data_IF_222982136499
#
_entry.id   IF_222982136499
#
_cell.length_a   1.000
_cell.length_b   1.000
_cell.length_c   1.000
_cell.angle_alpha   90.00
_cell.angle_beta   90.00
_cell.angle_gamma   90.00
#
_symmetry.space_group_name_H-M   'P 1'
#
loop_
_entity.id
_entity.type
_entity.pdbx_description
1 polymer ?
#
# COMPACT_ATOMS: atom_id res chain seq x y z
N UNK A 1 23.01 8.73 -4.80
CA UNK A 1 21.58 8.11 -5.45
C UNK A 1 21.78 7.90 -7.07
N UNK A 2 21.20 6.00 -7.16
CA UNK A 2 21.07 5.71 -8.52
C UNK A 2 19.99 6.20 -9.21
N UNK A 3 18.75 6.74 -8.60
CA UNK A 3 17.50 6.24 -8.77
C UNK A 3 16.77 7.71 -8.77
N UNK A 4 15.85 8.37 -9.07
CA UNK A 4 15.07 9.53 -9.05
C UNK A 4 13.84 9.14 -8.19
N UNK A 5 13.80 8.03 -8.14
CA UNK A 5 12.24 7.25 -7.39
C UNK A 5 11.89 5.80 -7.61
N UNK A 6 10.98 5.14 -6.63
CA UNK A 6 10.70 4.10 -6.66
C UNK A 6 10.88 2.97 -7.90
N UNK A 7 9.85 4.01 -8.49
CA UNK A 7 9.47 3.37 -10.08
C UNK A 7 10.60 3.30 -11.21
N UNK A 8 11.36 3.78 -11.20
CA UNK A 8 12.88 3.77 -11.72
C UNK A 8 13.53 2.64 -11.16
N UNK A 9 13.53 2.41 -9.77
CA UNK A 9 14.66 1.41 -9.23
C UNK A 9 13.63 0.17 -9.29
N UNK A 10 12.57 -0.14 -9.41
CA UNK A 10 11.52 -0.87 -9.43
C UNK A 10 11.50 -1.86 -10.88
N UNK A 11 12.29 -0.87 -11.91
CA UNK A 11 12.17 -1.63 -13.22
C UNK A 11 13.40 -1.65 -13.89
N UNK A 12 14.72 -1.21 -12.72
CA UNK A 12 15.95 -1.82 -13.38
C UNK A 12 16.53 -3.25 -12.02
N UNK A 13 15.72 -3.20 -11.19
CA UNK A 13 16.32 -4.16 -10.22
C UNK A 13 14.75 -5.21 -9.92
N UNK A 14 15.10 -6.41 -9.05
CA UNK A 14 14.29 -7.09 -9.20
C UNK A 14 13.95 -7.78 -7.56
N UNK A 15 13.24 -7.58 -7.15
CA UNK A 15 12.14 -7.95 -6.26
C UNK A 15 12.50 -9.57 -5.46
N UNK A 16 12.81 -9.31 -4.24
CA UNK A 16 13.80 -10.81 -3.91
C UNK A 16 14.84 -11.43 -4.38
N UNK A 17 15.51 -10.48 -5.49
CA UNK A 17 16.56 -10.89 -5.58
C UNK A 17 17.78 -9.76 -4.83
N UNK A 18 17.53 -8.65 -5.70
CA UNK A 18 18.15 -7.25 -5.27
C UNK A 18 17.92 -6.76 -4.41
N UNK A 19 16.09 -6.34 -3.60
CA UNK A 19 15.50 -6.02 -2.68
C UNK A 19 14.33 -6.73 -2.20
N UNK A 20 13.95 -6.37 -0.68
CA UNK A 20 12.79 -6.97 -0.33
C UNK A 20 12.00 -6.02 0.52
N UNK A 21 10.96 -5.93 0.45
CA UNK A 21 10.14 -4.92 0.91
C UNK A 21 9.19 -5.65 2.84
N UNK A 22 9.50 -5.30 3.40
CA UNK A 22 9.17 -6.11 5.25
C UNK A 22 7.82 -4.75 5.04
N UNK A 23 6.73 -5.16 5.50
CA UNK A 23 5.70 -4.52 5.82
C UNK A 23 4.92 -5.21 6.80
N UNK A 24 4.52 -4.51 7.78
CA UNK A 24 3.08 -4.65 8.91
C UNK A 24 2.37 -3.24 8.64
N UNK A 25 1.29 -3.04 9.07
CA UNK A 25 0.37 -2.36 8.76
C UNK A 25 -0.02 -1.69 10.47
N UNK A 26 -0.15 -0.84 11.32
CA UNK A 26 -0.57 -0.50 11.81
C UNK A 26 -2.14 -0.34 12.23
N UNK A 27 -3.02 -0.31 13.23
CA UNK A 27 -4.44 -0.18 13.22
C UNK A 27 -4.64 0.93 14.00
N UNK A 28 -6.10 1.55 13.68
CA UNK A 28 -6.47 2.78 14.87
C UNK A 28 -5.46 3.67 14.88
N UNK A 29 -5.11 4.27 15.96
CA UNK A 29 -3.75 5.38 15.99
C UNK A 29 -2.77 4.60 16.20
N UNK A 30 -1.38 4.46 15.50
CA UNK A 30 -0.48 3.95 15.76
C UNK A 30 1.22 5.13 15.71
N UNK A 31 2.06 4.12 15.99
CA UNK A 31 3.03 4.58 15.50
C UNK A 31 3.93 3.75 14.79
N UNK A 32 4.82 4.24 13.81
CA UNK A 32 5.36 3.52 12.97
C UNK A 32 6.70 3.70 12.80
N UNK A 33 7.51 2.42 12.55
CA UNK A 33 9.08 2.46 12.66
C UNK A 33 9.42 2.38 11.33
N UNK A 34 10.59 2.89 10.81
CA UNK A 34 10.45 2.35 9.34
C UNK A 34 11.92 2.54 9.00
N UNK A 35 12.33 1.68 8.25
CA UNK A 35 13.90 1.69 7.45
C UNK A 35 14.16 1.53 6.29
N UNK A 36 14.34 2.54 5.41
CA UNK A 36 13.85 3.07 3.74
C UNK A 36 15.42 2.48 3.16
N UNK A 37 16.14 2.50 4.11
CA UNK A 37 17.58 2.21 4.23
C UNK A 37 17.19 0.82 4.84
N UNK A 38 17.07 -0.57 4.97
CA UNK A 38 17.17 -1.53 5.10
C UNK A 38 18.07 -2.63 4.72
N UNK A 39 18.36 -3.65 5.41
CA UNK A 39 19.28 -4.96 4.56
C UNK A 39 20.73 -4.24 4.90
N UNK A 40 21.39 -4.64 3.50
CA UNK A 40 22.58 -4.44 3.01
C UNK A 40 23.01 -2.42 3.02
N UNK A 41 21.33 -1.90 2.96
CA UNK A 41 21.82 -0.70 2.87
C UNK A 41 22.27 0.49 3.54
N UNK A 42 21.88 0.44 4.71
CA UNK A 42 22.15 1.01 6.32
C UNK A 42 22.77 0.54 7.38
N UNK A 43 22.70 -1.18 7.25
CA UNK A 43 22.50 -2.19 8.21
C UNK A 43 23.15 -1.61 9.72
N UNK A 44 22.50 -2.30 10.66
CA UNK A 44 21.68 -2.79 10.92
C UNK A 44 19.96 -1.84 10.90
N UNK A 45 19.77 -1.12 10.46
CA UNK A 45 18.43 -0.36 10.71
C UNK A 45 17.12 -0.80 10.70
N UNK A 46 17.13 -1.82 9.62
CA UNK A 46 15.70 -2.94 9.87
C UNK A 46 15.54 -3.75 11.11
N UNK A 47 16.93 -4.55 11.82
CA UNK A 47 16.64 -5.03 12.98
C UNK A 47 16.03 -3.90 14.15
N UNK A 48 16.62 -2.83 13.80
CA UNK A 48 16.30 -1.74 15.09
C UNK A 48 14.73 -1.38 14.96
N UNK A 49 14.34 -1.02 13.87
CA UNK A 49 13.28 -0.56 13.03
C UNK A 49 12.20 -1.77 13.62
N UNK A 50 12.48 -3.06 13.29
CA UNK A 50 11.38 -4.49 13.73
C UNK A 50 11.47 -4.40 15.03
N UNK A 51 12.57 -4.26 15.93
CA UNK A 51 12.34 -3.94 17.25
C UNK A 51 11.94 -3.51 17.81
N UNK A 52 12.24 -2.33 18.02
CA UNK A 52 11.20 -1.04 18.35
C UNK A 52 9.72 -1.37 18.31
N UNK A 53 9.12 -1.61 17.09
CA UNK A 53 8.16 -1.88 16.80
C UNK A 53 7.32 -3.08 17.44
N UNK A 54 8.30 -4.20 17.78
CA UNK A 54 7.79 -5.21 18.79
C UNK A 54 7.30 -6.06 17.91
N UNK A 55 6.73 -7.33 18.68
CA UNK A 55 5.58 -8.28 17.58
C UNK A 55 4.44 -7.69 17.25
N UNK A 56 3.64 -6.83 17.34
CA UNK A 56 2.34 -6.19 17.39
C UNK A 56 2.20 -4.54 16.77
N UNK A 57 3.46 -3.74 16.74
CA UNK A 57 3.42 -2.42 16.23
C UNK A 57 3.70 -2.41 14.90
N UNK A 58 3.11 -1.05 13.93
CA UNK A 58 3.64 -0.38 12.89
C UNK A 58 4.74 -0.80 12.64
N UNK A 59 5.70 -1.33 11.14
CA UNK A 59 7.14 -1.10 11.24
C UNK A 59 7.15 -1.54 9.21
N UNK A 60 8.23 -1.00 8.81
CA UNK A 60 8.28 -0.77 7.49
C UNK A 60 9.86 -1.11 7.31
N UNK A 61 10.26 -2.25 6.53
CA UNK A 61 11.78 -1.81 5.89
C UNK A 61 11.56 -2.29 4.16
N UNK A 62 12.35 -1.18 4.03
CA UNK A 62 13.00 -2.16 2.25
C UNK A 62 14.37 -2.52 1.96
N UNK A 63 14.66 -3.80 1.91
CA UNK A 63 15.97 -3.72 2.19
C UNK A 63 16.75 -4.23 1.12
N UNK A 64 18.09 -3.94 1.14
CA UNK A 64 19.22 -4.23 -0.08
C UNK A 64 19.41 -6.00 0.55
N UNK A 65 19.61 -6.35 -0.46
CA UNK A 65 19.70 -8.07 0.00
C UNK A 65 20.89 -8.62 -0.45
N UNK A 66 21.89 -7.65 -1.22
CA UNK A 66 23.32 -8.43 -1.45
C UNK A 66 24.45 -6.95 -1.24
N UNK A 67 25.14 -7.27 0.24
CA UNK A 67 26.50 -6.50 0.41
C UNK A 67 27.24 -5.44 -0.60
N UNK A 68 27.10 -6.54 -1.94
CA UNK A 68 27.96 -5.47 -3.09
C UNK A 68 26.84 -4.14 -3.75
N UNK A 69 26.06 -4.57 -3.44
CA UNK A 69 25.10 -3.99 -4.10
C UNK A 69 24.19 -3.16 -3.68
N UNK A 70 23.86 -3.15 -2.23
CA UNK A 70 22.60 -2.86 -1.67
C UNK A 70 22.76 -1.10 -1.30
N UNK A 71 24.14 -0.03 -1.34
CA UNK A 71 23.86 1.00 -1.46
C UNK A 71 23.88 1.44 -2.94
N UNK A 72 23.97 1.05 -3.83
CA UNK A 72 23.13 1.78 -5.01
C UNK A 72 21.60 1.58 -5.07
N UNK A 73 20.93 0.71 -4.22
CA UNK A 73 19.32 1.17 -3.70
C UNK A 73 19.34 1.99 -3.22
N UNK A 74 20.16 3.04 -2.96
CA UNK A 74 19.24 4.16 -1.63
C UNK A 74 18.82 5.13 -2.45
N UNK A 75 17.43 5.22 -2.09
CA UNK A 75 17.20 6.59 -2.48
C UNK A 75 16.69 7.78 -1.91
N UNK A 76 16.92 9.13 -1.77
CA UNK A 76 16.70 10.11 -1.10
C UNK A 76 15.57 9.92 -0.27
N UNK A 77 15.67 10.52 1.31
CA UNK A 77 14.27 10.28 2.17
C UNK A 77 12.82 11.25 1.42
N UNK A 78 13.49 12.59 0.48
CA UNK A 78 12.60 13.20 0.17
C UNK A 78 12.15 12.96 -1.05
N UNK A 79 12.36 12.05 -2.07
CA UNK A 79 12.65 10.99 -3.10
C UNK A 79 11.68 9.66 -2.87
N UNK A 80 12.13 9.18 -1.63
CA UNK A 80 10.83 7.85 -1.12
C UNK A 80 9.76 7.76 -1.81
N UNK A 81 9.17 6.96 -2.35
CA UNK A 81 7.85 6.71 -3.00
C UNK A 81 7.15 5.59 -2.78
N UNK A 82 8.16 4.43 -2.48
CA UNK A 82 7.45 3.17 -2.61
C UNK A 82 6.17 3.13 -1.77
N UNK A 83 4.90 2.07 -2.35
CA UNK A 83 3.79 2.64 -2.12
C UNK A 83 3.10 2.00 -0.54
N UNK A 84 4.03 0.40 -0.21
CA UNK A 84 3.49 0.74 1.13
C UNK A 84 4.21 1.23 2.04
N UNK A 85 5.06 1.86 1.68
CA UNK A 85 5.69 2.87 2.96
C UNK A 85 5.20 4.22 3.11
N UNK A 86 4.49 4.47 1.94
CA UNK A 86 3.81 6.06 1.58
C UNK A 86 2.50 5.90 2.46
N UNK A 87 2.21 4.72 2.49
CA UNK A 87 0.42 4.39 2.70
C UNK A 87 0.66 4.17 4.34
N UNK A 88 1.70 3.43 5.11
CA UNK A 88 2.00 3.10 6.23
C UNK A 88 2.28 4.29 7.23
N UNK A 89 3.36 5.55 6.42
CA UNK A 89 3.53 6.78 7.34
C UNK A 89 2.56 7.08 6.83
N UNK A 90 1.97 7.71 6.13
CA UNK A 90 0.71 8.42 5.91
C UNK A 90 -0.47 8.42 6.90
N UNK A 91 -0.61 7.26 7.40
CA UNK A 91 -1.94 6.68 7.93
C UNK A 91 -1.13 6.78 9.83
N UNK A 92 0.06 6.62 9.75
CA UNK A 92 0.53 6.59 11.18
C UNK A 92 0.33 8.02 12.19
N UNK A 93 0.14 7.97 13.66
CA UNK A 93 0.05 9.18 14.33
C UNK A 93 1.25 9.54 14.41
N UNK A 94 2.30 8.91 14.60
CA UNK A 94 3.77 9.37 14.75
C UNK A 94 4.08 8.32 13.70
N UNK A 95 5.69 8.81 13.23
CA UNK A 95 7.34 8.24 12.78
C UNK A 95 8.21 8.19 12.86
N UNK A 96 8.94 7.16 13.22
CA UNK A 96 10.83 6.94 13.32
C UNK A 96 11.20 6.39 12.43
N UNK A 97 11.66 7.40 11.56
CA UNK A 97 12.82 6.56 10.51
C UNK A 97 13.99 6.24 10.71
N UNK A 98 14.34 5.28 10.68
CA UNK A 98 15.98 4.55 11.01
C UNK A 98 16.75 4.94 9.83
N UNK A 99 17.66 5.31 10.26
CA UNK A 99 18.78 5.47 8.82
C UNK A 99 20.32 5.30 9.83
N UNK A 100 21.36 5.17 8.79
CA UNK A 100 22.63 4.78 8.86
C UNK A 100 23.35 6.09 8.13
N UNK A 101 24.21 7.09 8.67
CA UNK A 101 25.23 7.89 8.65
C UNK A 101 26.64 7.29 8.64
N UNK A 102 27.88 7.39 7.89
CA UNK A 102 29.24 7.79 7.79
C UNK A 102 29.27 8.59 9.45
N UNK A 103 31.02 8.04 10.08
CA UNK A 103 31.12 8.73 11.14
C UNK A 103 31.12 10.63 10.82
N UNK A 104 30.76 11.01 11.46
CA UNK A 104 31.12 13.08 10.96
C UNK A 104 32.45 12.75 11.70
N UNK A 105 32.91 12.17 13.02
CA UNK A 105 34.04 12.32 13.93
C UNK A 105 34.39 11.13 13.83
N UNK A 106 36.04 10.69 13.84
CA UNK A 106 36.63 9.38 13.79
C UNK A 106 35.92 8.97 15.31
N UNK A 107 35.69 7.32 14.60
CA UNK A 107 35.26 6.21 15.59
C UNK A 107 34.27 6.87 16.75
N UNK A 108 33.07 8.03 16.23
CA UNK A 108 31.74 8.62 16.81
C UNK A 108 30.80 7.69 17.14
N UNK A 109 30.43 7.59 18.36
CA UNK A 109 29.13 6.76 18.47
C UNK A 109 27.98 7.52 18.88
N UNK A 110 27.39 8.46 18.08
CA UNK A 110 26.09 9.22 17.98
C UNK A 110 25.17 8.95 17.45
N UNK A 111 23.86 9.36 17.56
CA UNK A 111 22.51 8.99 17.16
C UNK A 111 22.09 10.50 16.69
N UNK A 112 22.39 11.31 15.46
CA UNK A 112 21.60 12.63 15.02
C UNK A 112 20.12 12.07 14.59
N UNK A 113 19.45 13.26 15.52
CA UNK A 113 18.31 13.43 15.52
C UNK A 113 17.62 14.92 15.17
N UNK A 114 16.71 14.24 13.98
CA UNK A 114 15.76 15.48 13.36
C UNK A 114 14.58 15.41 12.75
N UNK A 115 13.95 16.14 12.30
CA UNK A 115 12.26 15.92 11.62
C UNK A 115 11.45 16.88 12.35
N UNK A 116 10.39 17.07 12.01
CA UNK A 116 9.25 18.11 11.94
C UNK A 116 8.66 17.84 13.54
N UNK A 117 8.67 16.42 14.65
CA UNK A 117 7.89 16.51 15.82
C UNK A 117 8.80 16.57 16.77
N UNK A 118 8.97 17.79 17.45
CA UNK A 118 9.68 18.45 18.32
C UNK A 118 9.37 17.30 19.72
N UNK A 119 8.19 16.97 20.16
CA UNK A 119 7.52 15.95 21.24
C UNK A 119 8.13 14.97 21.54
N UNK A 120 8.39 14.07 19.61
CA UNK A 120 9.06 12.60 20.03
C UNK A 120 10.52 12.64 19.78
N UNK A 121 10.79 14.02 19.57
CA UNK A 121 12.66 14.13 19.51
C UNK A 121 13.06 14.37 20.67
N UNK A 122 12.36 15.17 21.43
CA UNK A 122 12.86 15.65 22.54
C UNK A 122 12.62 13.99 23.80
N UNK A 123 11.92 13.63 23.85
CA UNK A 123 11.00 12.35 24.45
C UNK A 123 12.83 10.77 24.38
N UNK A 124 13.16 11.29 22.55
CA UNK A 124 13.75 10.31 22.24
C UNK A 124 15.36 10.30 22.89
N UNK A 125 15.65 11.79 22.65
CA UNK A 125 16.79 12.08 23.39
C UNK A 125 17.36 11.99 24.34
N UNK A 126 16.11 11.75 25.83
CA UNK A 126 16.31 11.87 27.05
C UNK A 126 16.17 10.45 27.55
N UNK A 127 15.34 9.60 26.42
CA UNK A 127 15.66 8.30 27.08
C UNK A 127 17.06 7.60 26.59
N UNK A 128 17.18 7.88 24.93
CA UNK A 128 18.95 7.56 24.73
C UNK A 128 20.08 7.96 25.27
N UNK A 129 20.01 9.30 26.00
CA UNK A 129 20.67 9.66 26.72
C UNK A 129 20.78 9.35 28.60
N UNK A 130 19.76 8.70 28.88
CA UNK A 130 19.82 8.10 29.85
C UNK A 130 19.83 7.43 29.60
N UNK A 131 19.91 6.34 28.70
CA UNK A 131 20.57 4.84 28.62
C UNK A 131 22.00 4.94 28.13
N UNK A 132 22.79 5.91 28.49
CA UNK A 132 24.19 5.83 28.26
C UNK A 132 24.44 5.82 26.57
N UNK A 133 23.78 6.82 25.29
CA UNK A 133 23.84 6.81 24.31
C UNK A 133 23.81 8.42 23.67
N UNK A 134 24.91 8.72 23.33
CA UNK A 134 25.09 10.12 22.84
C UNK A 134 24.17 10.59 21.71
N UNK A 135 23.66 11.73 21.92
CA UNK A 135 22.61 12.48 20.70
C UNK A 135 23.12 13.85 20.39
N UNK A 136 22.80 13.90 19.02
CA UNK A 136 23.12 15.38 18.41
C UNK A 136 22.06 15.59 17.48
N UNK A 137 22.17 16.79 17.40
CA UNK A 137 21.37 17.60 15.96
C UNK A 137 22.20 16.98 14.57
N UNK A 138 21.30 16.70 13.63
CA UNK A 138 21.70 16.34 12.32
C UNK A 138 22.41 17.55 11.54
N UNK A 139 23.43 17.38 11.25
CA UNK A 139 23.92 18.43 10.38
C UNK A 139 23.05 18.81 9.24
N UNK A 140 22.73 19.98 8.91
CA UNK A 140 22.17 20.54 7.23
C UNK A 140 21.98 19.34 6.28
N UNK A 141 23.33 18.76 6.12
CA UNK A 141 23.09 18.32 4.76
C UNK A 141 22.63 16.77 4.75
N UNK A 142 22.54 16.21 6.03
CA UNK A 142 21.40 15.06 6.06
C UNK A 142 20.01 15.06 7.30
N UNK A 143 19.67 16.50 7.81
CA UNK A 143 18.91 17.17 8.47
C UNK A 143 17.25 16.35 7.40
N UNK A 144 16.76 15.73 8.52
CA UNK A 144 15.29 15.38 7.86
C UNK A 144 14.08 16.11 8.34
N UNK A 145 14.14 17.48 8.51
CA UNK A 145 13.41 18.49 8.58
C UNK A 145 12.48 18.94 7.50
N UNK A 146 13.17 18.28 6.12
CA UNK A 146 12.59 19.08 4.85
C UNK A 146 10.62 18.00 5.19
N UNK A 147 9.39 19.38 4.81
CA UNK A 147 8.54 18.50 4.50
C UNK A 147 7.54 17.53 3.67
N UNK A 148 8.71 17.33 2.80
CA UNK A 148 8.91 16.51 2.26
C UNK A 148 9.48 14.45 2.32
N UNK A 149 10.08 15.36 2.97
CA UNK A 149 10.98 13.97 4.05
C UNK A 149 9.89 12.64 4.21
N UNK A 150 9.95 11.32 3.96
CA UNK A 150 9.35 10.43 3.86
C UNK A 150 9.01 10.43 6.01
N UNK A 151 9.80 10.58 6.68
CA UNK A 151 9.59 11.03 7.65
C UNK A 151 8.16 12.04 8.55
N UNK A 152 8.48 13.07 7.99
CA UNK A 152 7.32 13.71 7.92
C UNK A 152 6.19 13.58 6.90
N UNK A 153 6.08 12.71 6.40
CA UNK A 153 4.64 12.53 5.52
C UNK A 153 3.62 11.87 6.41
N UNK A 154 3.76 11.48 7.20
CA UNK A 154 2.56 10.97 8.26
C UNK A 154 1.36 12.15 9.35
N UNK A 155 0.31 11.53 9.50
CA UNK A 155 -0.82 12.57 9.16
C UNK A 155 -0.70 13.74 10.22
N UNK A 156 0.36 13.92 11.30
CA UNK A 156 0.56 15.34 11.58
C UNK A 156 1.23 16.01 10.87
N UNK A 157 2.23 15.38 9.79
CA UNK A 157 3.33 15.93 8.70
C UNK A 157 4.41 16.55 9.55
N UNK A 158 4.55 15.62 11.28
CA UNK A 158 5.70 15.25 11.67
C UNK A 158 6.40 14.36 12.42
N UNK A 159 6.98 13.80 12.05
CA UNK A 159 8.27 12.67 12.52
C UNK A 159 9.77 13.12 12.59
N UNK A 160 10.23 12.12 12.67
CA UNK A 160 11.53 12.16 13.45
C UNK A 160 12.49 10.84 12.62
N UNK A 161 13.70 11.47 12.60
CA UNK A 161 14.73 11.04 11.51
C UNK A 161 15.56 10.75 12.58
N UNK A 162 16.19 9.26 12.59
CA UNK A 162 17.72 9.13 13.25
C UNK A 162 18.44 8.35 12.65
N UNK A 163 19.39 9.20 12.94
CA UNK A 163 20.75 8.89 11.89
C UNK A 163 22.04 8.51 12.87
N UNK A 164 22.18 6.89 12.81
CA UNK A 164 23.05 6.36 13.72
C UNK A 164 24.56 6.39 13.05
N UNK A 165 25.34 6.71 13.97
CA UNK A 165 26.90 6.49 13.29
C UNK A 165 27.35 5.10 12.84
N UNK A 166 28.43 5.15 11.79
CA UNK A 166 28.97 4.09 11.40
C UNK A 166 29.55 3.06 12.58
N UNK A 167 30.08 4.00 13.73
CA UNK A 167 30.89 3.19 14.74
C UNK A 167 29.83 3.09 16.00
N UNK A 168 28.68 3.63 16.35
CA UNK A 168 27.60 2.85 16.73
C UNK A 168 26.81 2.37 16.56
N UNK A 169 26.50 1.91 14.95
CA UNK A 169 25.86 0.74 14.37
C UNK A 169 26.77 -0.64 14.67
N UNK A 170 27.95 -0.97 14.49
CA UNK A 170 29.03 -1.70 14.51
C UNK A 170 29.19 -2.11 15.84
N UNK A 171 28.62 -1.46 17.05
CA UNK A 171 29.00 -1.59 18.62
C UNK A 171 27.79 -2.45 19.16
N UNK A 172 26.56 -2.50 18.33
CA UNK A 172 25.79 -3.58 18.35
C UNK A 172 26.02 -4.34 18.42
N UNK A 173 27.08 -4.99 17.19
CA UNK A 173 26.85 -6.34 16.69
C UNK A 173 28.40 -7.09 17.11
N UNK A 174 28.83 -8.08 17.51
CA UNK A 174 29.73 -8.80 17.66
C UNK A 174 30.92 -8.35 16.59
N UNK A 175 31.75 -8.18 16.92
CA UNK A 175 33.29 -7.81 16.33
C UNK A 175 32.99 -6.49 15.03
N UNK A 176 31.97 -6.36 15.38
CA UNK A 176 31.49 -4.90 14.67
C UNK A 176 31.37 -5.57 12.85
N UNK A 177 30.80 -6.84 12.70
CA UNK A 177 30.22 -7.20 11.71
C UNK A 177 29.11 -6.94 11.46
N UNK A 178 28.34 -6.04 9.94
CA UNK A 178 27.10 -5.52 9.72
C UNK A 178 27.07 -6.27 8.33
N UNK A 179 27.42 -7.30 8.24
CA UNK A 179 27.12 -7.91 6.90
C UNK A 179 25.45 -8.79 6.53
N UNK A 180 25.34 -8.52 5.55
CA UNK A 180 23.92 -9.07 5.58
C UNK A 180 23.52 -10.82 6.74
N UNK A 181 24.43 -11.40 6.51
CA UNK A 181 24.67 -13.23 6.85
C UNK A 181 25.03 -12.51 8.35
N UNK A 182 25.40 -11.64 9.31
CA UNK A 182 25.23 -11.33 10.56
C UNK A 182 24.18 -10.57 11.18
N UNK A 183 23.90 -10.04 10.18
CA UNK A 183 22.79 -8.98 10.93
C UNK A 183 21.47 -9.92 11.11
N UNK A 184 21.74 -11.04 10.05
CA UNK A 184 20.27 -11.65 9.59
C UNK A 184 20.13 -13.18 11.04
N UNK A 185 21.20 -12.79 12.09
CA UNK A 185 21.07 -14.20 12.79
C UNK A 185 21.15 -12.94 14.42
N UNK A 186 20.05 -13.14 14.96
CA UNK A 186 19.88 -12.60 16.26
C UNK A 186 20.93 -12.81 17.77
N UNK A 187 20.98 -13.69 17.66
CA UNK A 187 22.32 -14.10 18.59
C UNK A 187 23.76 -13.56 18.45
N UNK A 188 23.86 -12.68 17.15
CA UNK A 188 24.79 -11.52 16.75
C UNK A 188 24.74 -10.61 17.83
N UNK A 189 23.55 -10.20 17.85
CA UNK A 189 22.98 -9.22 18.84
C UNK A 189 24.14 -8.47 20.25
N UNK A 190 24.43 -7.46 20.37
CA UNK A 190 24.93 -7.52 21.59
C UNK A 190 23.73 -6.80 22.88
N UNK A 191 24.47 -6.38 24.09
CA UNK A 191 23.40 -5.69 25.13
C UNK A 191 22.98 -4.42 24.73
N UNK A 192 23.93 -3.64 23.75
CA UNK A 192 24.01 -2.12 23.60
C UNK A 192 22.52 -1.78 22.57
N UNK A 193 22.93 -3.40 21.88
CA UNK A 193 21.41 -3.82 20.60
C UNK A 193 20.38 -3.49 21.25
N UNK A 194 19.73 -4.15 21.94
CA UNK A 194 18.41 -4.13 22.82
C UNK A 194 18.43 -2.87 24.00
N UNK A 195 19.63 -2.47 24.70
CA UNK A 195 19.65 -0.70 25.52
C UNK A 195 19.45 -0.10 24.52
N UNK A 196 19.75 -0.17 23.70
CA UNK A 196 19.53 1.45 22.69
C UNK A 196 17.73 1.12 22.02
N UNK A 197 17.27 0.00 21.43
CA UNK A 197 15.97 -0.24 21.34
C UNK A 197 15.09 -0.48 22.12
N UNK A 198 15.21 -1.06 23.52
CA UNK A 198 14.24 -0.55 24.42
C UNK A 198 14.11 0.91 25.03
N UNK A 199 15.46 1.62 24.65
CA UNK A 199 15.34 3.36 25.02
C UNK A 199 14.72 3.81 24.16
N UNK A 200 14.45 3.76 22.76
CA UNK A 200 13.39 4.42 22.09
C UNK A 200 12.03 3.41 22.24
N UNK A 201 11.92 2.43 22.43
CA UNK A 201 10.44 1.97 22.95
C UNK A 201 10.08 2.54 24.38
N UNK A 202 10.74 3.07 25.37
CA UNK A 202 10.29 3.84 26.76
C UNK A 202 9.82 4.92 25.84
N UNK A 203 10.88 5.81 24.60
CA UNK A 203 10.38 7.27 23.80
C UNK A 203 9.02 7.17 23.80
N UNK A 204 8.72 6.27 22.65
CA UNK A 204 8.11 5.97 21.73
C UNK A 204 6.34 5.87 22.98
N UNK A 205 6.73 5.10 24.29
CA UNK A 205 5.64 4.96 24.90
C UNK A 205 5.06 6.12 25.69
N UNK A 206 5.95 7.28 25.86
CA UNK A 206 5.65 8.27 26.60
C UNK A 206 5.17 9.40 25.29
N UNK A 207 4.55 8.94 24.08
CA UNK A 207 4.01 10.06 23.48
C UNK A 207 2.90 9.46 22.80
N UNK A 208 1.59 10.54 22.78
CA UNK A 208 0.28 10.56 22.53
C UNK A 208 0.45 10.19 21.29
N UNK A 209 -0.49 9.00 21.02
CA UNK A 209 -0.94 8.52 19.74
C UNK A 209 -2.19 9.47 18.84
N UNK A 210 -3.13 9.63 20.03
CA UNK A 210 -4.31 10.52 19.94
C UNK A 210 -3.66 12.00 19.67
N UNK A 211 -4.27 12.72 18.52
CA UNK A 211 -4.91 14.03 18.35
C UNK A 211 -6.35 14.03 18.29
N UNK A 212 -6.72 15.05 19.30
CA UNK A 212 -7.94 15.50 19.57
C UNK A 212 -8.82 16.05 18.31
N UNK A 213 -8.24 15.68 17.20
CA UNK A 213 -9.18 16.05 15.98
C UNK A 213 -10.14 15.02 15.47
N UNK A 214 -11.57 15.20 15.69
CA UNK A 214 -12.24 14.17 15.25
C UNK A 214 -11.94 13.34 14.62
N UNK A 215 -12.82 11.77 13.88
CA UNK A 215 -12.60 11.42 12.78
C UNK A 215 -13.03 11.46 11.80
N UNK A 216 -11.67 12.21 11.11
CA UNK A 216 -11.76 12.58 9.71
C UNK A 216 -11.60 11.51 8.81
N UNK A 217 -12.55 10.16 8.35
CA UNK A 217 -11.75 9.33 7.58
C UNK A 217 -10.76 9.16 6.56
N UNK A 218 -9.62 8.46 6.36
CA UNK A 218 -8.51 9.38 5.65
C UNK A 218 -8.69 9.44 4.30
N UNK A 219 -8.90 10.71 3.92
CA UNK A 219 -8.99 11.26 2.80
C UNK A 219 -7.55 11.00 2.52
N UNK A 220 -7.07 9.93 1.02
CA UNK A 220 -6.20 9.63 0.05
C UNK A 220 -6.36 11.31 -0.92
N UNK A 221 -5.43 11.69 -0.47
CA UNK A 221 -5.23 12.97 -1.14
C UNK A 221 -3.66 13.32 -1.54
N UNK A 222 -2.84 12.68 -2.32
CA UNK A 222 -1.64 12.68 -2.52
C UNK A 222 -1.75 14.46 -2.80
N UNK A 223 -0.56 14.98 -2.61
CA UNK A 223 -0.14 16.40 -2.78
C UNK A 223 -0.68 16.93 -4.37
N UNK A 224 -1.47 17.50 -4.83
CA UNK A 224 -2.11 17.71 -6.14
C UNK A 224 -1.60 19.08 -6.10
N UNK A 225 -0.42 19.44 -7.48
CA UNK A 225 -0.23 20.69 -8.05
C UNK A 225 -1.54 21.31 -8.14
N UNK A 226 -1.57 22.67 -8.16
CA UNK A 226 -3.25 23.49 -8.61
C UNK A 226 -3.86 23.29 -9.56
N UNK A 227 -3.68 22.68 -10.47
CA UNK A 227 -4.24 22.38 -11.85
C UNK A 227 -4.51 21.26 -12.38
N UNK A 228 -4.59 20.15 -11.69
CA UNK A 228 -4.72 18.81 -12.11
C UNK A 228 -6.52 18.25 -11.61
N UNK A 229 -7.36 18.21 -12.80
CA UNK A 229 -8.98 18.33 -12.60
C UNK A 229 -8.76 16.82 -12.10
N UNK A 230 -9.75 16.60 -11.19
CA UNK A 230 -9.94 15.10 -10.84
C UNK A 230 -10.12 13.88 -11.08
N UNK A 231 -9.27 13.15 -12.17
CA UNK A 231 -9.77 11.91 -12.65
C UNK A 231 -9.88 10.77 -12.00
N UNK A 232 -11.00 9.89 -11.88
CA UNK A 232 -11.68 8.64 -11.32
C UNK A 232 -10.65 7.68 -11.71
N UNK A 233 -10.12 7.04 -10.71
CA UNK A 233 -9.24 5.61 -11.04
C UNK A 233 -10.15 4.16 -10.29
N UNK A 234 -10.02 3.70 -10.81
CA UNK A 234 -10.86 2.35 -10.62
C UNK A 234 -9.84 0.89 -11.44
N UNK A 235 -9.72 0.12 -10.17
CA UNK A 235 -9.58 -1.59 -10.89
C UNK A 235 -10.02 -1.55 -12.03
N UNK A 236 -9.11 -2.74 -12.57
CA UNK A 236 -9.74 -3.55 -14.09
C UNK A 236 -10.60 -4.33 -13.51
N UNK A 237 -11.33 -4.82 -14.49
CA UNK A 237 -11.80 -6.34 -14.78
C UNK A 237 -11.45 -7.02 -15.82
N UNK A 238 -11.39 -8.30 -15.41
CA UNK A 238 -10.61 -9.16 -14.30
C UNK A 238 -9.55 -8.92 -13.53
N UNK A 239 -9.48 -9.28 -12.50
CA UNK A 239 -8.35 -8.45 -11.42
C UNK A 239 -7.27 -9.06 -12.46
N UNK A 240 -6.02 -7.81 -12.80
CA UNK A 240 -4.98 -7.96 -12.81
C UNK A 240 -3.91 -7.36 -12.49
N UNK A 241 -2.83 -7.73 -12.16
CA UNK A 241 -1.92 -7.20 -11.49
C UNK A 241 -0.92 -6.92 -12.77
N UNK A 242 -0.38 -6.05 -13.32
CA UNK A 242 0.06 -5.23 -14.08
C UNK A 242 1.59 -5.65 -13.86
N UNK A 243 2.40 -5.18 -15.13
CA UNK A 243 4.12 -5.42 -15.34
C UNK A 243 4.92 -4.87 -14.06
N UNK A 244 4.17 -3.93 -13.70
CA UNK A 244 4.96 -2.78 -12.67
C UNK A 244 4.34 -3.77 -11.00
N UNK A 245 3.43 -5.25 -11.34
CA UNK A 245 3.23 -5.37 -9.53
C UNK A 245 2.48 -4.98 -8.97
N UNK A 246 1.43 -3.77 -10.12
CA UNK A 246 0.71 -3.03 -8.91
C UNK A 246 -0.81 -3.52 -9.60
N UNK A 247 -1.75 -3.09 -9.06
CA UNK A 247 -3.24 -3.55 -8.95
C UNK A 247 -3.51 -2.88 -10.53
N UNK A 248 -3.41 -3.41 -11.42
CA UNK A 248 -4.63 -3.04 -12.91
C UNK A 248 -5.00 -1.89 -12.88
N UNK A 249 -5.31 -0.81 -13.16
CA UNK A 249 -6.62 0.50 -12.72
C UNK A 249 -6.35 1.07 -14.38
N UNK A 250 -7.74 1.30 -14.51
CA UNK A 250 -7.98 2.76 -15.59
C UNK A 250 -8.86 4.11 -15.06
N UNK A 251 -8.07 4.63 -15.49
CA UNK A 251 -8.15 6.22 -15.36
C UNK A 251 -9.96 6.53 -16.28
N UNK A 252 -10.23 5.77 -17.52
CA UNK A 252 -11.17 6.35 -18.33
C UNK A 252 -12.49 5.60 -17.70
N UNK A 253 -13.23 6.74 -17.17
CA UNK A 253 -14.27 6.66 -16.99
C UNK A 253 -15.26 5.32 -17.35
N UNK A 254 -15.17 5.39 -18.99
CA UNK A 254 -15.97 4.66 -19.75
C UNK A 254 -15.73 2.97 -19.72
N UNK A 255 -14.46 2.64 -19.11
CA UNK A 255 -13.97 1.50 -18.71
C UNK A 255 -14.57 0.99 -17.38
N UNK A 256 -14.07 2.01 -16.13
CA UNK A 256 -14.95 1.90 -15.20
C UNK A 256 -16.57 1.72 -15.04
N UNK A 257 -17.10 2.17 -15.47
CA UNK A 257 -18.46 1.88 -16.11
C UNK A 257 -18.81 0.44 -16.38
N UNK A 258 -18.17 0.02 -17.30
CA UNK A 258 -18.27 -1.29 -18.12
C UNK A 258 -17.65 -2.28 -16.96
N UNK A 259 -17.07 -2.15 -16.63
CA UNK A 259 -15.84 -3.17 -15.78
C UNK A 259 -17.10 -2.84 -14.25
N UNK A 260 -17.63 -2.19 -13.77
CA UNK A 260 -18.92 -2.22 -12.94
C UNK A 260 -19.90 -2.69 -12.99
N UNK A 261 -20.64 -2.62 -14.02
CA UNK A 261 -21.91 -3.37 -14.44
C UNK A 261 -21.27 -4.72 -14.92
N UNK A 262 -20.10 -5.11 -15.79
CA UNK A 262 -19.63 -6.48 -15.73
C UNK A 262 -20.17 -7.23 -14.53
N UNK A 263 -19.15 -7.05 -13.39
CA UNK A 263 -19.32 -6.93 -11.74
C UNK A 263 -20.54 -7.49 -11.16
N UNK A 264 -21.70 -6.51 -11.62
CA UNK A 264 -22.98 -6.41 -10.83
C UNK A 264 -23.69 -8.09 -12.03
N UNK A 265 -23.42 -7.65 -13.23
CA UNK A 265 -24.27 -8.81 -13.78
C UNK A 265 -23.80 -10.07 -13.49
N UNK A 266 -22.47 -10.30 -13.47
CA UNK A 266 -21.81 -11.63 -12.99
C UNK A 266 -21.63 -11.91 -11.37
N UNK A 267 -22.34 -11.61 -10.89
CA UNK A 267 -22.58 -11.19 -9.48
C UNK A 267 -23.79 -12.11 -9.32
N UNK A 268 -24.31 -12.93 -8.58
CA UNK A 268 -25.91 -13.77 -8.15
C UNK A 268 -26.10 -13.02 -6.57
N UNK A 269 -27.33 -12.06 -6.17
CA UNK A 269 -27.82 -11.87 -4.76
C UNK A 269 -27.25 -12.59 -3.41
N UNK A 270 -26.48 -13.03 -2.68
CA UNK A 270 -25.86 -13.16 -1.69
C UNK A 270 -24.18 -13.65 -1.64
N UNK A 271 -23.90 -14.00 -2.97
CA UNK A 271 -21.99 -13.92 -2.95
C UNK A 271 -21.71 -13.22 -2.73
N UNK A 272 -21.89 -12.16 -2.01
CA UNK A 272 -20.86 -10.93 -1.87
C UNK A 272 -21.53 -10.51 0.01
N UNK A 273 -20.02 -11.02 0.63
CA UNK A 273 -20.33 -10.47 2.08
C UNK A 273 -20.49 -9.46 2.56
N UNK A 274 -21.41 -8.97 3.70
CA UNK A 274 -21.91 -7.73 3.95
C UNK A 274 -22.84 -7.06 2.59
N UNK A 275 -23.27 -7.42 1.57
CA UNK A 275 -24.19 -7.30 0.55
C UNK A 275 -24.57 -8.28 0.24
N UNK A 276 -25.69 -8.69 0.62
CA UNK A 276 -26.59 -9.90 0.30
C UNK A 276 -27.52 -9.62 -1.09
N UNK A 277 -27.58 -8.31 -1.06
CA UNK A 277 -28.22 -7.68 -2.07
C UNK A 277 -27.80 -7.82 -3.67
N UNK A 278 -26.83 -7.08 -3.73
CA UNK A 278 -25.86 -7.32 -4.60
C UNK A 278 -25.86 -8.12 -5.88
N UNK A 279 -26.09 -7.76 -6.74
CA UNK A 279 -26.31 -9.02 -7.80
C UNK A 279 -27.64 -8.71 -8.62
N UNK A 280 -27.43 -9.74 -10.25
CA UNK A 280 -28.51 -10.02 -10.67
C UNK A 280 -29.07 -11.39 -10.99
N UNK A 281 -30.35 -11.56 -10.23
CA UNK A 281 -30.91 -12.69 -9.87
C UNK A 281 -31.31 -13.91 -11.22
N UNK A 282 -30.42 -13.89 -11.72
CA UNK A 282 -30.29 -14.75 -13.33
C UNK A 282 -30.53 -16.12 -13.54
N UNK A 283 -30.13 -16.97 -12.60
CA UNK A 283 -30.39 -18.30 -12.19
C UNK A 283 -32.15 -18.56 -12.09
N UNK A 284 -33.26 -17.76 -11.55
CA UNK A 284 -34.51 -17.77 -12.00
C UNK A 284 -34.97 -17.85 -13.33
N UNK A 285 -34.21 -17.05 -13.99
CA UNK A 285 -34.78 -17.24 -15.70
C UNK A 285 -33.78 -18.48 -16.49
N UNK A 286 -32.99 -19.35 -15.88
CA UNK A 286 -32.18 -20.28 -16.56
C UNK A 286 -33.42 -21.26 -16.49
N UNK A 287 -34.44 -21.42 -15.96
CA UNK A 287 -35.30 -22.49 -15.31
C UNK A 287 -36.75 -22.64 -16.16
N UNK A 288 -36.82 -21.33 -16.88
CA UNK A 288 -38.24 -21.20 -17.57
C UNK A 288 -38.71 -21.81 -18.33
N UNK A 289 -40.12 -22.21 -18.20
CA UNK A 289 -40.08 -23.18 -19.60
C UNK A 289 -40.57 -22.72 -20.76
N UNK A 290 -40.77 -21.34 -20.95
CA UNK A 290 -40.95 -20.74 -22.07
C UNK A 290 -39.70 -19.40 -22.28
N UNK A 291 -38.64 -19.75 -23.38
CA UNK A 291 -37.57 -18.65 -23.82
C UNK A 291 -38.16 -17.40 -23.66
N UNK A 292 -39.12 -16.88 -24.06
CA UNK A 292 -39.52 -15.62 -24.32
C UNK A 292 -39.93 -15.01 -22.55
N UNK A 293 -40.53 -15.50 -21.90
CA UNK A 293 -40.96 -15.09 -20.88
C UNK A 293 -39.55 -15.28 -19.71
N UNK A 294 -38.38 -15.84 -19.98
CA UNK A 294 -36.91 -15.95 -19.58
C UNK A 294 -36.28 -14.59 -19.92
N UNK A 295 -36.10 -14.22 -21.40
CA UNK A 295 -35.67 -13.33 -21.85
C UNK A 295 -36.52 -11.98 -21.08
N UNK A 296 -37.89 -11.66 -20.98
CA UNK A 296 -38.49 -10.65 -20.18
C UNK A 296 -38.00 -10.30 -18.93
N UNK A 297 -38.05 -11.35 -18.18
CA UNK A 297 -37.49 -11.59 -16.63
C UNK A 297 -36.19 -11.07 -16.64
N UNK A 298 -35.40 -11.76 -17.06
CA UNK A 298 -34.19 -11.98 -17.19
C UNK A 298 -33.51 -10.28 -17.67
N UNK A 299 -34.13 -9.91 -18.79
CA UNK A 299 -34.23 -8.15 -18.99
C UNK A 299 -34.88 -7.12 -18.14
N UNK A 300 -35.69 -7.41 -17.13
CA UNK A 300 -35.99 -6.67 -16.36
C UNK A 300 -35.45 -6.52 -14.94
N UNK A 301 -34.87 -8.28 -14.69
CA UNK A 301 -33.95 -7.74 -13.55
C UNK A 301 -32.36 -6.93 -13.71
N UNK A 302 -32.19 -7.29 -14.75
CA UNK A 302 -31.16 -6.70 -15.24
C UNK A 302 -30.94 -4.73 -15.37
N UNK A 303 -32.35 -4.31 -15.66
CA UNK A 303 -32.27 -3.00 -15.12
C UNK A 303 -32.91 -2.46 -14.17
N UNK A 304 -33.62 -3.31 -13.47
CA UNK A 304 -33.82 -2.81 -12.30
C UNK A 304 -32.48 -2.94 -11.27
N UNK A 305 -31.22 -3.65 -11.44
CA UNK A 305 -30.26 -4.05 -11.09
C UNK A 305 -29.31 -2.65 -10.96
N UNK A 306 -29.16 -2.56 -12.24
CA UNK A 306 -28.35 -1.62 -13.05
C UNK A 306 -28.94 0.18 -12.47
N UNK A 307 -30.36 -0.13 -12.41
CA UNK A 307 -30.46 1.25 -11.73
C UNK A 307 -30.40 1.44 -10.55
N UNK A 308 -30.68 0.23 -9.75
CA UNK A 308 -30.58 0.26 -8.15
C UNK A 308 -28.61 0.23 -7.79
N UNK A 309 -28.02 -0.45 -7.98
CA UNK A 309 -26.92 -0.14 -7.59
C UNK A 309 -25.35 0.89 -8.71
N UNK A 310 -26.32 1.61 -9.87
CA UNK A 310 -25.39 1.74 -11.05
C UNK A 310 -26.07 3.60 -11.47
N UNK A 311 -26.52 4.05 -10.81
CA UNK A 311 -27.30 4.96 -11.58
C UNK A 311 -26.73 5.56 -12.52
N UNK A 312 -25.48 5.98 -12.96
CA UNK A 312 -24.78 6.59 -13.39
C UNK A 312 -24.82 5.68 -15.14
N UNK A 313 -25.45 4.72 -15.02
CA UNK A 313 -25.45 3.71 -16.19
C UNK A 313 -26.75 3.80 -16.71
N UNK A 314 -26.92 3.96 -17.92
CA UNK A 314 -28.42 4.32 -18.95
C UNK A 314 -28.27 3.13 -19.54
N UNK A 315 -28.57 1.59 -19.88
CA UNK A 315 -29.01 0.42 -20.53
C UNK A 315 -29.71 0.70 -21.69
N UNK A 316 -29.14 0.80 -22.73
CA UNK A 316 -29.75 0.58 -23.93
C UNK A 316 -30.27 0.09 -24.62
N UNK A 317 -29.74 -1.34 -24.69
CA UNK A 317 -30.16 -2.52 -25.09
C UNK A 317 -29.61 -3.97 -24.53
N UNK A 318 -30.58 -5.12 -23.98
CA UNK A 318 -30.05 -6.29 -23.52
C UNK A 318 -30.60 -7.24 -24.58
N UNK A 319 -29.73 -8.12 -24.71
CA UNK A 319 -29.38 -8.82 -25.64
C UNK A 319 -28.69 -10.41 -25.03
N UNK A 320 -29.88 -11.46 -25.23
CA UNK A 320 -29.57 -13.09 -24.27
C UNK A 320 -29.26 -13.90 -25.65
N UNK A 321 -27.90 -14.09 -25.82
CA UNK A 321 -27.93 -15.47 -26.45
C UNK A 321 -28.19 -16.47 -25.48
N UNK A 322 -28.90 -17.68 -26.29
CA UNK A 322 -28.89 -18.99 -25.88
C UNK A 322 -28.51 -20.16 -26.45
N UNK A 323 -27.08 -20.68 -25.90
CA UNK A 323 -26.68 -21.93 -25.98
C UNK A 323 -27.26 -23.26 -25.94
N UNK A 324 -27.85 -23.31 -26.32
CA UNK A 324 -29.06 -24.77 -26.15
C UNK A 324 -27.92 -26.09 -26.15
N UNK A 325 -27.06 -26.30 -27.03
CA UNK A 325 -26.33 -27.51 -26.55
C UNK A 325 -25.41 -27.63 -25.23
N UNK A 326 -25.13 -26.17 -24.79
CA UNK A 326 -24.25 -26.22 -23.39
C UNK A 326 -25.36 -25.58 -22.22
N UNK A 327 -26.34 -25.44 -22.68
CA UNK A 327 -27.44 -25.23 -21.60
C UNK A 327 -26.93 -23.96 -20.75
N UNK A 328 -26.67 -22.77 -21.52
CA UNK A 328 -25.60 -21.60 -21.05
C UNK A 328 -26.68 -20.45 -21.54
N UNK A 329 -26.80 -19.80 -21.18
CA UNK A 329 -26.95 -18.44 -21.97
C UNK A 329 -25.80 -16.94 -21.44
N UNK A 330 -25.80 -16.13 -22.22
CA UNK A 330 -24.65 -15.18 -22.13
C UNK A 330 -25.45 -13.90 -22.77
N UNK A 331 -25.82 -12.79 -21.91
CA UNK A 331 -26.76 -12.36 -21.57
C UNK A 331 -25.51 -10.66 -21.82
N UNK A 332 -25.53 -10.27 -22.98
CA UNK A 332 -25.21 -8.88 -23.47
C UNK A 332 -25.80 -7.48 -22.85
N UNK A 333 -25.35 -7.26 -22.15
CA UNK A 333 -25.67 -5.97 -21.87
C UNK A 333 -25.16 -4.42 -22.39
N UNK A 334 -25.78 -3.91 -23.16
CA UNK A 334 -25.27 -2.14 -23.93
C UNK A 334 -25.87 -1.15 -22.87
N UNK A 335 -24.68 -0.31 -22.42
CA UNK A 335 -24.63 0.49 -21.62
C UNK A 335 -23.88 1.73 -21.91
N UNK A 336 -24.81 3.27 -21.32
CA UNK A 336 -23.78 4.25 -21.43
C UNK A 336 -24.23 5.18 -20.41
N UNK A 337 -23.40 6.27 -20.50
CA UNK A 337 -23.13 7.30 -19.15
C UNK A 337 -24.45 7.91 -19.32
N UNK A 338 -24.92 8.18 -18.17
CA UNK A 338 -26.08 9.29 -18.14
C UNK A 338 -26.02 10.77 -18.28
N UNK A 339 -24.40 10.92 -17.99
CA UNK A 339 -24.32 12.52 -17.78
C UNK A 339 -23.37 13.29 -19.55
N UNK A 340 -23.76 12.01 -20.86
CA UNK A 340 -23.31 12.20 -21.70
C UNK A 340 -24.20 12.50 -22.53
N UNK A 341 -25.04 13.24 -22.97
CA UNK A 341 -26.28 14.07 -23.89
C UNK A 341 -25.87 13.17 -25.58
N UNK A 342 -26.29 11.88 -25.80
CA UNK A 342 -26.68 11.77 -26.82
C UNK A 342 -25.90 10.43 -27.03
N UNK A 343 -25.09 9.81 -26.09
CA UNK A 343 -24.04 8.81 -26.01
C UNK A 343 -24.95 7.24 -26.47
N UNK A 344 -26.10 7.42 -26.49
CA UNK A 344 -26.84 6.15 -27.23
C UNK A 344 -26.40 5.60 -28.47
N UNK A 345 -25.95 6.59 -29.26
CA UNK A 345 -25.54 6.14 -30.77
C UNK A 345 -24.49 5.37 -31.27
N UNK A 346 -23.44 5.49 -30.35
CA UNK A 346 -21.76 5.55 -31.34
C UNK A 346 -21.42 4.55 -30.22
N UNK A 347 -21.44 4.16 -29.19
CA UNK A 347 -20.44 3.60 -28.24
C UNK A 347 -20.98 2.39 -27.50
N UNK A 348 -21.99 1.69 -28.27
CA UNK A 348 -22.46 0.46 -27.53
C UNK A 348 -21.55 -0.56 -27.57
N UNK A 349 -21.03 -1.24 -26.22
CA UNK A 349 -20.50 -2.16 -25.52
C UNK A 349 -21.05 -3.59 -24.88
N UNK A 350 -20.67 -4.79 -25.51
CA UNK A 350 -21.24 -5.54 -25.03
C UNK A 350 -20.37 -6.60 -23.69
N UNK A 351 -21.19 -6.57 -22.57
CA UNK A 351 -20.96 -6.89 -21.61
C UNK A 351 -21.48 -9.01 -21.37
N UNK A 352 -20.68 -9.93 -21.95
CA UNK A 352 -20.93 -11.25 -22.54
C UNK A 352 -21.04 -11.71 -20.76
N UNK A 353 -21.92 -12.40 -19.84
CA UNK A 353 -21.81 -13.15 -18.56
C UNK A 353 -22.09 -14.78 -19.37
N UNK A 354 -21.69 -15.53 -18.71
CA UNK A 354 -21.95 -16.55 -19.28
C UNK A 354 -22.69 -17.04 -17.89
N UNK A 355 -24.40 -17.15 -18.34
CA UNK A 355 -25.21 -18.24 -16.94
C UNK A 355 -25.20 -19.59 -17.13
N UNK A 356 -24.22 -20.54 -16.16
CA UNK A 356 -24.63 -22.03 -16.78
C UNK A 356 -23.08 -22.34 -16.05
N UNK A 357 -23.27 -24.10 -15.87
CA UNK A 357 -21.93 -25.04 -15.57
C UNK A 357 -21.75 -25.74 -16.00
N UNK A 358 -20.67 -26.73 -16.69
CA UNK A 358 -20.17 -27.65 -16.98
C UNK A 358 -20.10 -28.62 -16.20
N UNK A 359 -21.17 -29.62 -16.58
CA UNK A 359 -21.32 -31.04 -16.02
C UNK A 359 -19.84 -31.49 -17.18
N UNK A 360 -18.91 -31.91 -16.56
CA UNK A 360 -18.13 -32.93 -16.74
C UNK A 360 -18.51 -34.41 -16.32
N UNK A 361 -19.12 -34.71 -17.71
CA UNK A 361 -19.11 -36.16 -17.16
C UNK A 361 -18.18 -37.09 -17.76
N UNK A 362 -17.01 -37.74 -17.03
CA UNK A 362 -16.30 -38.59 -17.47
C UNK A 362 -17.51 -39.95 -18.18
N UNK A 363 -16.46 -40.02 -19.36
CA UNK A 363 -17.37 -41.35 -20.00
C UNK A 363 -16.27 -42.24 -19.37
N UNK A 364 -17.41 -43.97 -18.20
CA UNK A 364 -17.00 -45.06 -18.31
C UNK A 364 -16.17 -45.94 -19.59
#
# INVERSE_FOLDING_TARGET
MAYQNFRYLAADRVLGIDYAIKNRYGSGTYLLHAAIHGGGIEPPTSQLAAYAAGDTGAWYSFEGLNDLTAENLALSATAFDEPFCVVNTGNSSRTVVWHGVGDQREAEKVTYISGADPVLASLIVQELNASGFETDRAPVSFAGDDPQNICNRNRPRAGVQLDLSLTLRKSFYAGGDLSAAAIALPENRLPDFFAYGDAIRRACALVPLDSDTDDVLPVITQPRTPDDQAVSIAMRTPFAIDHSGGVSATTDEREQLLDRVHALVGTLPGERAMRSTYGVPTSAALFAVNPEVANDQLQRAVIDAVAQFEPSAVVSAIVADVNEALGSVNVNVQVSRADVPGAERDNTRTVGVLVGGTVISTPE
#
